data_IF_348364895426
#
_entry.id   IF_348364895426
#
_cell.length_a   1.000
_cell.length_b   1.000
_cell.length_c   1.000
_cell.angle_alpha   90.00
_cell.angle_beta   90.00
_cell.angle_gamma   90.00
#
_symmetry.space_group_name_H-M   'P 1'
#
loop_
_entity.id
_entity.type
_entity.pdbx_description
1 polymer ?
#
# COMPACT_ATOMS: atom_id res chain seq x y z
N UNK A 1 -3.61 2.72 14.99
CA UNK A 1 -2.68 2.73 13.83
C UNK A 1 -2.67 3.64 13.00
N UNK A 2 -1.64 3.90 11.85
CA UNK A 2 -1.76 4.71 10.91
C UNK A 2 -2.29 3.82 9.77
N UNK A 3 -3.36 3.87 8.92
CA UNK A 3 -3.66 3.62 7.73
C UNK A 3 -3.79 3.78 6.41
N UNK A 4 -3.13 3.09 5.52
CA UNK A 4 -2.93 3.46 4.06
C UNK A 4 -3.45 2.82 2.94
N UNK A 5 -3.90 3.45 1.87
CA UNK A 5 -4.42 2.14 0.81
C UNK A 5 -3.31 2.09 -0.39
N UNK A 6 -3.19 1.48 -1.06
CA UNK A 6 -2.13 0.83 -2.22
C UNK A 6 -3.11 0.68 -3.45
N UNK A 7 -2.15 1.32 -5.10
CA UNK A 7 -2.72 1.12 -5.87
C UNK A 7 -1.55 0.72 -6.73
N UNK A 8 -0.94 -0.42 -7.12
CA UNK A 8 -0.30 -0.74 -7.85
C UNK A 8 -0.86 -0.96 -9.87
N UNK A 9 0.09 0.44 -10.43
CA UNK A 9 -0.39 0.75 -11.85
C UNK A 9 0.89 0.01 -12.77
N UNK A 10 0.84 -0.58 -14.25
CA UNK A 10 1.78 -0.54 -14.47
C UNK A 10 1.44 -2.11 -15.46
N UNK A 11 2.87 -2.64 -14.73
CA UNK A 11 3.63 -4.17 -15.63
C UNK A 11 3.60 -5.02 -14.30
N UNK A 12 4.30 -6.12 -14.28
CA UNK A 12 4.30 -7.17 -13.42
C UNK A 12 5.54 -6.50 -12.35
N UNK A 13 6.46 -5.85 -12.75
CA UNK A 13 7.36 -5.03 -11.86
C UNK A 13 6.91 -4.35 -10.99
N UNK A 14 6.03 -3.84 -11.25
CA UNK A 14 5.39 -2.41 -10.49
C UNK A 14 4.19 -3.32 -9.04
N UNK A 15 3.87 -4.72 -9.81
CA UNK A 15 3.06 -5.43 -8.45
C UNK A 15 4.29 -5.80 -7.69
N UNK A 16 5.42 -6.06 -8.05
CA UNK A 16 6.74 -7.00 -6.84
C UNK A 16 7.16 -5.95 -6.24
N UNK A 17 7.33 -4.71 -6.99
CA UNK A 17 7.42 -3.34 -5.68
C UNK A 17 6.44 -3.04 -5.05
N UNK A 18 5.44 -3.39 -5.13
CA UNK A 18 4.02 -3.05 -4.46
C UNK A 18 4.12 -3.88 -3.38
N UNK A 19 4.44 -4.88 -3.92
CA UNK A 19 4.50 -6.04 -2.73
C UNK A 19 5.47 -6.21 -1.27
N UNK A 20 6.76 -5.59 -2.00
CA UNK A 20 7.74 -4.89 -1.30
C UNK A 20 7.65 -3.88 -0.03
N UNK A 21 6.55 -2.98 -0.78
CA UNK A 21 6.29 -1.70 -0.31
C UNK A 21 5.05 -1.94 0.89
N UNK A 22 4.42 -3.02 0.50
CA UNK A 22 3.33 -3.54 1.58
C UNK A 22 4.12 -4.30 2.62
N UNK A 23 4.70 -4.92 2.70
CA UNK A 23 5.58 -5.49 3.76
C UNK A 23 6.22 -4.59 5.22
N UNK A 24 6.64 -3.26 4.09
CA UNK A 24 7.97 -2.34 4.74
C UNK A 24 6.52 -2.06 5.36
N UNK A 25 5.67 -1.15 5.13
CA UNK A 25 4.09 -0.56 5.65
C UNK A 25 3.97 -1.35 7.07
N UNK A 26 3.46 -2.85 6.58
CA UNK A 26 3.18 -3.60 7.80
C UNK A 26 3.48 -3.83 9.15
N UNK A 27 5.18 -3.64 8.59
CA UNK A 27 6.36 -3.85 9.59
C UNK A 27 6.54 -2.59 10.50
N UNK A 28 5.89 -1.23 9.74
CA UNK A 28 5.88 -0.14 10.21
C UNK A 28 5.08 0.18 11.28
N UNK A 29 4.00 -0.88 11.28
CA UNK A 29 2.68 -0.68 12.35
C UNK A 29 1.60 0.43 11.30
N UNK A 30 1.65 0.31 9.85
CA UNK A 30 0.84 0.60 9.08
C UNK A 30 -0.52 -0.15 8.85
N UNK A 31 -1.69 0.00 8.52
CA UNK A 31 -2.81 -0.83 8.58
C UNK A 31 -3.32 -0.43 7.39
N UNK A 32 -2.97 -1.93 6.53
CA UNK A 32 -3.36 -1.54 4.74
C UNK A 32 -5.57 -1.57 4.77
N UNK A 33 -5.64 -1.19 3.84
CA UNK A 33 -7.55 -0.50 3.81
C UNK A 33 -7.77 -1.06 2.76
N UNK A 34 -8.59 -1.23 2.11
CA UNK A 34 -9.64 -2.05 1.32
C UNK A 34 -10.27 -1.04 0.78
N UNK A 35 -10.86 -0.37 1.28
CA UNK A 35 -11.32 1.42 0.75
C UNK A 35 -10.65 2.29 1.02
N UNK A 36 -10.53 3.12 0.19
CA UNK A 36 -9.42 4.62 -0.20
C UNK A 36 -10.74 5.48 1.22
N UNK A 37 -11.67 5.77 1.09
CA UNK A 37 -12.14 6.38 2.33
C UNK A 37 -11.41 6.33 3.88
N UNK A 38 -11.35 4.68 3.96
CA UNK A 38 -10.71 4.70 5.31
C UNK A 38 -9.25 4.96 5.27
N UNK A 39 -8.69 5.06 4.23
CA UNK A 39 -7.11 5.44 4.46
C UNK A 39 -6.78 6.67 4.50
N UNK A 40 -5.88 7.23 5.34
CA UNK A 40 -5.13 8.20 5.77
C UNK A 40 -3.82 9.26 4.52
N UNK A 41 -3.52 7.80 3.98
CA UNK A 41 -2.30 8.24 3.06
C UNK A 41 -2.43 7.42 1.96
N UNK A 42 -2.63 8.12 0.43
CA UNK A 42 -2.83 7.15 -0.62
C UNK A 42 -1.45 6.60 -1.14
N UNK A 43 -0.98 5.70 -1.53
CA UNK A 43 0.33 5.12 -2.38
C UNK A 43 -0.06 4.58 -3.65
N UNK A 44 0.87 5.54 -5.38
CA UNK A 44 0.40 5.07 -6.44
C UNK A 44 1.81 4.46 -6.71
N UNK A 45 1.76 3.20 -7.03
CA UNK A 45 3.09 2.81 -7.88
C UNK A 45 2.68 2.75 -8.99
#
# INVERSE_FOLDING_TARGET
MAKFFMISLGCAKNLVDSEIMLGVMEKAGWQLQEDLDDAQVLLIN
#
